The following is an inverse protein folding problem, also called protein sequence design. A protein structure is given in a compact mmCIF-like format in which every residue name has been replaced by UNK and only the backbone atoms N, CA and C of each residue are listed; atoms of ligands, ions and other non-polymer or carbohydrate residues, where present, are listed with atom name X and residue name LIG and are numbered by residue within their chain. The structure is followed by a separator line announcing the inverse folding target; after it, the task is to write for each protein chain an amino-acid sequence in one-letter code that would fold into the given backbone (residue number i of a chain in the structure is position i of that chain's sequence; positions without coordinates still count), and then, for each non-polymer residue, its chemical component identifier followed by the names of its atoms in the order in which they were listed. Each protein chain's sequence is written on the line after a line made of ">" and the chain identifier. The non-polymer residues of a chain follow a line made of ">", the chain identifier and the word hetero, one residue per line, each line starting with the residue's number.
data_IF_481915060302
#
_entry.id   IF_481915060302
#
_cell.length_a   1.000
_cell.length_b   1.000
_cell.length_c   1.000
_cell.angle_alpha   90.00
_cell.angle_beta   90.00
_cell.angle_gamma   90.00
#
_symmetry.space_group_name_H-M   'P 1'
#
loop_
_entity.id
_entity.type
_entity.pdbx_description
1 polymer ?
#
# COMPACT_ATOMS: atom_id res chain seq x y z
N UNK A 1 22.60 -11.24 -19.64
CA UNK A 1 21.45 -12.61 -19.01
C UNK A 1 20.74 -12.12 -17.79
N UNK A 2 21.74 -11.08 -17.43
CA UNK A 2 21.20 -10.06 -15.69
C UNK A 2 20.13 -9.32 -15.94
N UNK A 3 19.28 -8.76 -16.87
CA UNK A 3 18.25 -8.13 -17.12
C UNK A 3 17.08 -8.91 -16.63
N UNK A 4 17.11 -10.31 -17.07
CA UNK A 4 15.81 -11.10 -17.31
C UNK A 4 15.79 -11.22 -15.89
N UNK A 5 16.68 -11.64 -15.18
CA UNK A 5 16.59 -11.86 -13.48
C UNK A 5 16.39 -10.12 -12.71
N UNK A 6 16.41 -9.52 -13.00
CA UNK A 6 16.15 -8.59 -12.53
C UNK A 6 14.53 -8.02 -13.02
N UNK A 7 14.16 -7.90 -13.89
CA UNK A 7 12.25 -8.22 -14.11
C UNK A 7 11.33 -9.23 -12.99
N UNK A 8 12.48 -10.09 -12.93
CA UNK A 8 11.53 -11.38 -12.69
C UNK A 8 11.39 -11.51 -11.01
N UNK A 9 12.67 -10.76 -10.45
CA UNK A 9 12.47 -10.32 -9.58
C UNK A 9 11.58 -9.26 -8.74
N UNK A 10 11.36 -8.00 -9.84
CA UNK A 10 10.63 -7.08 -9.67
C UNK A 10 8.97 -7.55 -10.06
N UNK A 11 8.92 -8.22 -10.73
CA UNK A 11 7.91 -8.93 -11.09
C UNK A 11 7.58 -9.80 -9.66
N UNK A 12 8.25 -10.38 -8.85
CA UNK A 12 8.14 -11.20 -7.64
C UNK A 12 7.38 -10.34 -6.53
N UNK A 13 8.19 -9.02 -6.86
CA UNK A 13 8.12 -8.28 -5.28
C UNK A 13 6.47 -7.33 -5.95
N UNK A 14 6.54 -6.81 -6.56
CA UNK A 14 5.13 -6.10 -7.37
C UNK A 14 3.83 -7.37 -7.17
N UNK A 15 3.99 -8.53 -7.18
CA UNK A 15 2.60 -9.36 -7.06
C UNK A 15 2.68 -10.10 -5.44
N UNK A 16 3.76 -9.43 -4.73
CA UNK A 16 3.79 -9.56 -3.14
C UNK A 16 3.59 -8.97 -2.60
N UNK A 17 3.61 -7.61 -3.15
CA UNK A 17 3.54 -6.22 -2.32
C UNK A 17 2.54 -5.24 -2.69
N UNK A 18 1.88 -5.80 -4.07
CA UNK A 18 1.11 -4.81 -4.95
C UNK A 18 -0.12 -6.24 -5.30
N UNK A 19 -0.38 -5.74 -6.44
CA UNK A 19 -1.64 -6.16 -7.09
C UNK A 19 -0.95 -6.71 -8.99
N UNK A 20 0.60 -6.67 -8.63
CA UNK A 20 1.37 -7.04 -9.70
C UNK A 20 1.88 -5.45 -10.27
N UNK A 21 2.18 -5.31 -11.85
CA UNK A 21 2.68 -4.37 -12.54
C UNK A 21 2.68 -4.48 -14.34
N UNK A 22 2.83 -3.37 -14.94
CA UNK A 22 2.82 -3.97 -15.97
C UNK A 22 4.26 -4.00 -16.48
N UNK A 23 4.69 -4.41 -17.84
CA UNK A 23 6.06 -4.88 -18.52
C UNK A 23 6.82 -3.38 -18.73
N UNK A 24 5.99 -2.47 -19.10
CA UNK A 24 6.91 -1.20 -18.85
C UNK A 24 7.12 -0.53 -17.38
N UNK A 25 6.24 -1.17 -16.63
CA UNK A 25 6.80 -0.61 -15.14
C UNK A 25 7.71 -1.28 -14.65
N UNK A 26 7.97 -2.63 -14.73
CA UNK A 26 8.66 -3.79 -14.27
C UNK A 26 10.17 -3.60 -15.36
N UNK A 27 10.03 -2.98 -15.79
CA UNK A 27 11.55 -2.43 -16.68
C UNK A 27 11.89 -1.02 -16.36
N UNK A 28 11.18 -0.11 -15.42
CA UNK A 28 11.40 1.23 -15.08
C UNK A 28 11.84 0.90 -13.66
N UNK A 29 11.19 -0.12 -12.87
CA UNK A 29 11.78 -0.27 -11.62
C UNK A 29 12.87 -1.41 -11.48
N UNK A 30 13.29 -2.33 -13.06
CA UNK A 30 14.41 -2.84 -12.86
C UNK A 30 15.69 -1.90 -12.88
N UNK A 31 15.70 -1.03 -13.36
CA UNK A 31 16.88 0.10 -13.53
C UNK A 31 16.84 0.82 -11.84
N UNK A 32 16.14 0.46 -10.68
CA UNK A 32 16.42 1.11 -9.60
C UNK A 32 16.98 0.02 -9.01
N UNK A 33 17.56 -0.28 -7.88
CA UNK A 33 18.25 -0.98 -6.64
C UNK A 33 16.71 -1.65 -5.88
N UNK A 34 16.70 -2.89 -5.60
CA UNK A 34 15.45 -3.74 -5.50
C UNK A 34 15.62 -2.86 -4.10
N UNK A 35 16.58 -2.88 -3.05
CA UNK A 35 16.17 -2.08 -1.97
C UNK A 35 15.61 -0.86 -1.74
N UNK A 36 16.25 0.04 -2.60
CA UNK A 36 15.04 1.41 -2.70
C UNK A 36 13.75 1.12 -3.02
N UNK A 37 13.35 0.31 -3.59
CA UNK A 37 11.95 -0.13 -4.09
C UNK A 37 11.34 -0.54 -3.00
N UNK A 38 11.79 -1.53 -2.41
CA UNK A 38 11.16 -1.90 -1.26
C UNK A 38 11.11 -1.01 -0.43
N UNK A 39 11.57 0.17 0.44
CA UNK A 39 12.10 1.30 0.79
C UNK A 39 11.26 2.31 0.94
N UNK A 40 10.36 2.55 -0.58
CA UNK A 40 9.93 3.27 -1.64
C UNK A 40 7.92 2.77 -1.18
N UNK A 41 8.05 1.39 -1.38
CA UNK A 41 6.62 0.54 -0.73
C UNK A 41 6.18 0.65 0.50
N UNK A 42 7.13 1.02 1.53
CA UNK A 42 7.41 1.06 3.13
C UNK A 42 6.86 2.23 3.35
N UNK A 43 6.83 3.05 2.41
CA UNK A 43 6.78 4.74 3.00
C UNK A 43 5.47 4.99 2.03
N UNK A 44 4.42 4.60 2.05
CA UNK A 44 3.36 5.15 1.90
C UNK A 44 3.05 6.48 1.75
N UNK A 45 3.80 7.13 3.00
CA UNK A 45 3.55 8.56 3.07
C UNK A 45 4.17 9.81 2.17
N UNK A 46 5.10 9.26 1.78
CA UNK A 46 5.85 9.59 0.79
C UNK A 46 5.44 9.59 -1.09
N UNK A 47 4.63 9.17 -0.64
CA UNK A 47 4.16 8.48 -2.28
C UNK A 47 2.91 9.43 -2.29
N UNK A 48 2.57 10.36 -3.35
CA UNK A 48 1.49 11.05 -4.08
C UNK A 48 0.46 10.31 -3.77
N UNK A 49 -0.74 10.91 -3.05
CA UNK A 49 -1.86 10.57 -2.95
C UNK A 49 -3.15 10.43 -4.37
N UNK A 50 -3.82 9.81 -4.66
CA UNK A 50 -4.54 9.68 -5.71
C UNK A 50 -5.09 10.58 -6.10
N UNK A 51 -5.36 11.45 -7.02
CA UNK A 51 -6.14 12.59 -7.53
C UNK A 51 -7.79 11.52 -8.00
N UNK A 52 -8.31 12.01 -7.22
CA UNK A 52 -9.67 11.49 -7.62
C UNK A 52 -10.73 12.69 -8.09
N UNK A 53 -10.16 13.34 -8.45
CA UNK A 53 -11.12 14.60 -9.08
C UNK A 53 -12.09 14.08 -10.33
N UNK A 54 -11.69 13.71 -10.95
CA UNK A 54 -12.32 13.48 -12.44
C UNK A 54 -12.98 12.51 -12.59
N UNK A 55 -12.53 11.16 -11.45
CA UNK A 55 -13.52 9.50 -10.63
C UNK A 55 -14.73 10.13 -10.19
N UNK A 56 -14.92 11.47 -9.14
CA UNK A 56 -16.04 11.73 -8.36
C UNK A 56 -16.77 12.54 -9.61
N UNK A 57 -16.26 13.49 -10.25
CA UNK A 57 -16.77 14.29 -11.30
C UNK A 57 -17.82 13.32 -11.94
N UNK A 58 -18.04 12.37 -12.39
CA UNK A 58 -18.21 11.37 -13.19
C UNK A 58 -19.31 10.15 -12.67
N UNK A 59 -18.57 9.97 -11.05
CA UNK A 59 -19.35 9.43 -9.93
C UNK A 59 -19.18 9.76 -8.44
N UNK A 60 -20.28 10.85 -8.50
CA UNK A 60 -20.15 11.69 -7.25
C UNK A 60 -20.81 10.93 -6.22
N UNK A 61 -21.56 9.74 -6.41
CA UNK A 61 -21.98 8.69 -5.64
C UNK A 61 -20.91 8.37 -4.52
N UNK A 62 -19.71 8.09 -5.30
CA UNK A 62 -18.78 7.39 -4.68
C UNK A 62 -17.88 8.19 -4.11
N UNK A 63 -17.61 9.44 -4.11
CA UNK A 63 -17.15 10.22 -3.09
C UNK A 63 -17.83 10.21 -2.13
N UNK A 64 -19.17 10.44 -1.67
CA UNK A 64 -20.13 10.05 -0.73
C UNK A 64 -20.24 9.04 -0.03
N UNK A 65 -19.76 7.95 -0.09
CA UNK A 65 -19.81 6.87 -0.03
C UNK A 65 -21.60 5.89 0.34
N UNK A 66 -22.33 7.00 -0.29
CA UNK A 66 -23.66 6.33 -0.48
C UNK A 66 -24.05 5.23 -0.20
N UNK A 67 -23.56 4.04 -0.87
CA UNK A 67 -23.95 2.72 -0.87
C UNK A 67 -22.85 2.37 -0.71
N UNK A 68 -22.60 0.66 -0.37
CA UNK A 68 -21.85 -0.10 0.03
C UNK A 68 -21.11 -0.41 -1.42
N UNK A 69 -21.35 -0.31 -2.87
CA UNK A 69 -21.57 -0.80 -3.59
C UNK A 69 -20.44 0.85 -4.44
N UNK A 70 -20.62 1.83 -3.94
CA UNK A 70 -19.83 2.90 -4.74
C UNK A 70 -18.57 2.84 -3.43
N UNK A 71 -18.49 2.66 -2.17
CA UNK A 71 -17.41 2.09 -1.31
C UNK A 71 -16.60 1.50 -1.97
N UNK A 72 -16.89 0.46 -2.76
CA UNK A 72 -16.41 -1.13 -3.15
C UNK A 72 -15.44 -0.45 -4.98
N UNK A 73 -16.54 0.56 -5.31
CA UNK A 73 -16.18 1.18 -6.88
C UNK A 73 -14.85 2.46 -6.41
N UNK A 74 -14.83 3.00 -5.48
CA UNK A 74 -14.32 3.81 -5.08
C UNK A 74 -12.84 3.44 -4.58
N UNK A 75 -12.94 2.46 -3.86
CA UNK A 75 -11.41 1.49 -3.43
C UNK A 75 -10.73 0.49 -4.71
N UNK A 76 -12.01 0.25 -6.18
CA UNK A 76 -11.24 -0.63 -6.44
C UNK A 76 -10.35 0.38 -7.66
N UNK A 77 -11.23 1.54 -7.65
CA UNK A 77 -10.37 2.42 -8.69
C UNK A 77 -8.89 3.06 -7.91
N UNK A 78 -8.67 2.85 -6.46
CA UNK A 78 -8.11 3.26 -5.73
C UNK A 78 -6.95 2.37 -5.93
N UNK A 79 -7.56 0.79 -5.98
CA UNK A 79 -6.60 -0.12 -5.99
C UNK A 79 -5.80 0.06 -7.34
N UNK A 80 -6.48 0.06 -8.45
CA UNK A 80 -5.68 -0.20 -9.58
C UNK A 80 -5.16 0.94 -9.75
N UNK A 81 -5.31 2.40 -9.68
CA UNK A 81 -4.31 3.98 -9.96
C UNK A 81 -3.68 4.17 -9.02
N UNK A 82 -3.87 3.80 -7.73
CA UNK A 82 -3.07 4.37 -6.90
C UNK A 82 -1.57 4.12 -6.71
N UNK A 83 -1.40 4.73 -5.83
CA UNK A 83 0.74 4.73 -6.15
C UNK A 83 0.97 4.00 -5.11
N UNK A 84 0.37 3.36 -4.21
CA UNK A 84 0.57 2.86 -2.76
C UNK A 84 -0.30 1.22 -2.65
N UNK A 85 0.45 0.42 -3.52
CA UNK A 85 0.05 -0.64 -3.77
C UNK A 85 0.34 -1.88 -2.26
N UNK A 86 1.33 -1.35 -1.62
CA UNK A 86 1.99 -2.24 -0.66
C UNK A 86 0.16 -1.43 0.38
N UNK A 87 0.13 -0.42 0.62
CA UNK A 87 -0.93 0.04 1.45
C UNK A 87 -2.14 -0.59 1.30
N UNK A 88 -2.32 -0.67 -0.26
CA UNK A 88 -3.69 -1.60 -0.19
C UNK A 88 -4.11 -2.76 -0.27
N UNK A 89 -3.33 -3.47 -0.42
CA UNK A 89 -2.91 -4.93 -0.47
C UNK A 89 -2.95 -5.47 1.03
N UNK A 90 -2.72 -4.16 2.06
CA UNK A 90 -2.35 -4.78 3.37
C UNK A 90 -4.18 -4.18 3.87
N UNK A 91 -4.48 -3.34 3.43
CA UNK A 91 -5.93 -2.57 3.50
C UNK A 91 -6.92 -4.24 3.13
N UNK A 92 -6.55 -5.21 2.11
CA UNK A 92 -7.72 -6.11 2.21
C UNK A 92 -7.30 -6.90 2.85
N UNK A 93 -6.06 -7.50 2.77
CA UNK A 93 -5.82 -8.34 4.34
C UNK A 93 -6.62 -8.53 5.54
N UNK A 94 -6.43 -6.89 6.06
CA UNK A 94 -7.04 -6.77 7.55
C UNK A 94 -8.39 -6.45 7.00
N UNK A 95 -8.99 -6.20 5.82
CA UNK A 95 -10.26 -6.05 6.06
C UNK A 95 -11.36 -7.34 5.58
N UNK A 96 -10.19 -8.36 5.46
CA UNK A 96 -11.11 -9.67 5.38
C UNK A 96 -10.58 -10.30 7.00
N UNK A 97 -9.47 -9.84 7.99
CA UNK A 97 -9.41 -10.06 9.20
C UNK A 97 -10.27 -9.59 9.86
N UNK A 98 -11.03 -8.19 10.06
CA UNK A 98 -11.50 -7.50 11.28
C UNK A 98 -12.83 -7.32 9.86
N UNK A 99 -13.66 -8.31 9.26
CA UNK A 99 -14.37 -7.94 8.54
C UNK A 99 -15.67 -7.80 9.37
N UNK A 100 -16.28 -6.49 9.50
CA UNK A 100 -17.22 -6.45 9.51
C UNK A 100 -18.84 -6.53 9.07
N UNK A 101 -19.79 -7.37 9.03
CA UNK A 101 -20.89 -7.61 8.35
C UNK A 101 -21.56 -6.20 7.87
N UNK A 102 -21.66 -5.83 6.12
CA UNK A 102 -22.56 -4.44 6.30
C UNK A 102 -23.95 -5.00 6.94
N UNK A 103 -25.14 -5.49 6.82
CA UNK A 103 -25.95 -6.58 7.12
C UNK A 103 -26.10 -5.69 8.98
N UNK A 104 -25.04 -5.68 9.72
CA UNK A 104 -24.73 -5.00 10.98
C UNK A 104 -24.12 -3.51 11.17
N UNK A 105 -23.81 -2.93 9.74
CA UNK A 105 -23.42 -1.38 10.15
C UNK A 105 -24.39 -0.45 9.47
N UNK A 106 -25.24 0.30 9.64
CA UNK A 106 -26.19 0.84 9.00
C UNK A 106 -25.63 1.69 8.08
N UNK A 107 -24.57 2.41 8.00
CA UNK A 107 -23.80 2.95 7.51
C UNK A 107 -22.30 2.89 6.55
N UNK A 108 -22.63 3.06 5.18
CA UNK A 108 -21.27 2.59 4.25
C UNK A 108 -20.04 3.19 4.51
N UNK A 109 -20.17 4.40 4.98
CA UNK A 109 -19.11 5.49 5.34
C UNK A 109 -18.54 4.54 6.30
N UNK A 110 -19.31 4.65 7.23
CA UNK A 110 -18.05 4.09 8.61
C UNK A 110 -17.82 2.62 8.04
N UNK A 111 -18.01 1.70 7.17
CA UNK A 111 -17.07 0.75 6.41
C UNK A 111 -15.96 1.21 6.11
N UNK A 112 -16.02 2.29 5.47
CA UNK A 112 -14.81 2.85 4.74
C UNK A 112 -13.85 2.80 5.41
N UNK A 113 -14.20 3.97 6.33
CA UNK A 113 -13.73 4.77 7.29
C UNK A 113 -12.84 3.41 8.28
N UNK A 114 -13.53 2.73 8.80
CA UNK A 114 -12.68 1.37 9.16
C UNK A 114 -11.89 0.87 8.41
N UNK A 115 -11.87 0.40 7.45
CA UNK A 115 -10.98 -0.20 6.33
C UNK A 115 -9.42 0.70 6.85
N UNK A 116 -9.74 1.98 6.11
CA UNK A 116 -8.91 3.24 5.91
C UNK A 116 -7.94 3.18 7.64
N UNK A 117 -8.74 3.46 8.35
CA UNK A 117 -7.92 3.79 9.63
C UNK A 117 -7.12 2.28 10.13
N UNK A 118 -7.67 1.06 9.85
CA UNK A 118 -7.10 -0.07 10.05
C UNK A 118 -5.41 -0.34 9.40
N UNK A 119 -5.25 0.18 8.14
CA UNK A 119 -4.49 0.22 6.95
C UNK A 119 -3.37 1.23 7.51
N UNK A 120 -3.79 2.71 7.89
CA UNK A 120 -2.90 3.32 8.15
C UNK A 120 -1.93 2.77 9.88
N UNK A 121 -2.54 2.29 10.82
CA UNK A 121 -2.40 1.79 11.63
C UNK A 121 -1.23 1.09 11.65
N UNK A 122 -1.45 -0.28 10.84
CA UNK A 122 -1.15 -0.92 10.79
C UNK A 122 0.49 -1.29 9.76
N UNK A 123 0.18 -0.25 8.62
CA UNK A 123 1.71 -0.11 8.27
C UNK A 123 2.69 0.64 8.78
N UNK A 124 2.19 1.78 9.65
CA UNK A 124 2.91 2.21 10.58
C UNK A 124 3.74 0.87 11.37
N UNK A 125 3.08 0.55 11.73
CA UNK A 125 4.15 -1.13 12.80
C UNK A 125 4.72 -1.83 11.97
N UNK A 126 4.44 -2.41 10.02
CA UNK A 126 5.51 -2.71 10.01
C UNK A 126 6.50 -2.12 9.36
N UNK A 127 6.15 -0.89 8.91
CA UNK A 127 7.62 -0.50 8.35
C UNK A 127 8.40 0.44 9.79
N UNK A 128 7.86 0.58 10.83
CA UNK A 128 8.63 0.47 11.89
C UNK A 128 9.46 -0.73 11.86
N UNK A 129 8.86 -1.73 12.05
CA UNK A 129 9.56 -3.30 13.06
C UNK A 129 10.28 -3.54 11.61
N UNK A 130 10.17 -2.78 10.23
CA UNK A 130 11.10 -3.67 8.97
C UNK A 130 12.28 -2.58 9.29
N UNK A 131 12.56 -1.21 9.39
CA UNK A 131 13.70 -0.06 9.72
C UNK A 131 13.78 -0.80 11.51
N UNK A 132 13.65 -1.49 12.45
CA UNK A 132 14.61 -1.54 13.33
C UNK A 132 15.43 -3.13 13.02
N UNK A 133 14.54 -4.08 12.09
CA UNK A 133 15.40 -4.87 11.62
C UNK A 133 16.30 -4.66 10.68
N UNK A 134 16.21 -4.20 9.78
CA UNK A 134 17.29 -3.72 8.81
C UNK A 134 18.45 -2.54 8.79
N UNK A 135 18.23 -1.30 9.66
CA UNK A 135 19.17 -0.76 9.82
C UNK A 135 19.30 -0.69 11.59
N UNK A 136 20.23 -1.33 11.69
CA UNK A 136 21.18 -1.30 13.22
C UNK A 136 21.45 -0.23 13.82
N UNK A 137 20.75 0.26 14.97
CA UNK A 137 21.09 1.38 15.93
C UNK A 137 22.48 1.66 15.50
N UNK A 138 22.58 2.79 15.12
CA UNK A 138 24.42 3.36 15.59
C UNK A 138 24.68 3.44 16.64
N UNK A 139 24.36 3.02 17.70
CA UNK A 139 24.83 2.67 19.15
C UNK A 139 25.48 1.89 19.88
N UNK A 140 26.31 1.89 19.42
CA UNK A 140 28.03 0.85 20.05
C UNK A 140 29.33 1.23 19.76
N UNK A 141 29.45 2.39 19.98
CA UNK A 141 30.42 2.95 20.08
C UNK A 141 31.22 1.75 21.39
N UNK A 142 32.47 1.24 20.72
CA UNK A 142 32.55 0.47 22.32
C UNK A 142 33.61 1.88 23.07
N UNK A 143 33.62 2.23 24.18
CA UNK A 143 34.00 3.24 25.00
C UNK A 143 35.51 2.64 24.95
N UNK A 144 36.34 4.00 24.44
CA UNK A 144 37.83 3.51 24.43
C UNK A 144 38.45 4.33 25.88
N UNK A 145 37.87 3.49 27.13
CA UNK A 145 39.11 3.41 28.19
C UNK A 145 38.49 2.53 29.42
N UNK A 146 39.48 1.39 28.85
CA UNK A 146 39.85 0.64 30.63
C UNK A 146 41.41 -0.35 29.86
#
# INVERSE_FOLDING_TARGET
>A
MSSRNGIDLMAHLMRRAGFGASRSELEQLSATPYETVVDQLLRPEEQPELDKFEFYRYHPQAESSWTYLHVQIDWLHTIRNGSRPLQEKMALFWHHVFATAASKVGHSYVLAAQVRLSVRRNLRAVSSGYRKAVVPSPTARPNPCS
#
